data_IF_995120269168
#
_entry.id   IF_995120269168
#
_cell.length_a   1.000
_cell.length_b   1.000
_cell.length_c   1.000
_cell.angle_alpha   90.00
_cell.angle_beta   90.00
_cell.angle_gamma   90.00
#
_symmetry.space_group_name_H-M   'P 1'
#
loop_
_entity.id
_entity.type
_entity.pdbx_description
1 polymer ?
#
# COMPACT_ATOMS: atom_id res chain seq x y z
N UNK A 1 -10.38 14.26 -17.87
CA UNK A 1 -9.28 15.41 -17.36
C UNK A 1 -8.66 15.07 -16.12
N UNK A 2 -7.64 15.99 -15.61
CA UNK A 2 -6.56 15.20 -14.53
C UNK A 2 -7.27 15.79 -13.22
N UNK A 3 -7.18 15.13 -12.03
CA UNK A 3 -7.48 15.72 -10.86
C UNK A 3 -6.51 15.62 -9.95
N UNK A 4 -7.06 16.18 -8.54
CA UNK A 4 -5.96 15.88 -7.67
C UNK A 4 -6.52 15.75 -6.76
N UNK A 5 -6.38 14.69 -5.75
CA UNK A 5 -6.64 14.79 -4.37
C UNK A 5 -5.61 15.21 -3.25
N UNK A 6 -5.98 15.85 -2.42
CA UNK A 6 -5.80 16.23 -0.85
C UNK A 6 -5.86 14.93 0.30
N UNK A 7 -5.12 14.44 0.59
CA UNK A 7 -5.02 13.43 1.76
C UNK A 7 -4.49 14.18 3.04
N UNK A 8 -5.41 13.42 4.00
CA UNK A 8 -4.83 14.01 5.26
C UNK A 8 -4.89 12.54 5.87
N UNK A 9 -4.51 12.38 6.98
CA UNK A 9 -4.42 11.53 8.09
C UNK A 9 -4.15 11.61 9.13
N UNK A 10 -4.94 11.13 10.10
CA UNK A 10 -5.66 11.57 11.31
C UNK A 10 -5.28 10.54 12.54
N UNK A 11 -4.91 10.11 13.28
CA UNK A 11 -4.66 9.11 14.76
C UNK A 11 -5.65 9.27 15.72
N UNK A 12 -6.61 8.88 15.83
CA UNK A 12 -7.42 8.85 16.61
C UNK A 12 -6.58 8.65 18.52
N UNK A 13 -5.63 7.75 18.47
CA UNK A 13 -4.64 7.73 19.47
C UNK A 13 -3.65 8.23 19.15
N UNK A 14 -2.54 8.88 20.34
CA UNK A 14 -1.24 9.34 19.98
C UNK A 14 0.05 8.08 19.46
N UNK A 15 0.53 8.28 18.83
CA UNK A 15 1.66 7.35 18.26
C UNK A 15 2.58 7.01 19.29
N UNK A 16 2.30 5.40 19.99
CA UNK A 16 3.24 4.98 21.29
C UNK A 16 4.45 4.52 21.01
N UNK A 17 4.96 4.22 19.36
CA UNK A 17 6.45 3.85 19.25
C UNK A 17 7.20 4.85 19.34
N UNK A 18 8.51 4.61 19.02
CA UNK A 18 9.65 5.27 18.96
C UNK A 18 9.95 5.63 17.84
N UNK A 19 9.18 4.49 16.80
CA UNK A 19 9.14 4.19 15.19
C UNK A 19 8.43 5.34 14.62
N UNK A 20 7.60 5.24 14.54
CA UNK A 20 5.81 6.44 14.59
C UNK A 20 5.78 7.81 15.21
N UNK A 21 6.78 7.72 16.40
CA UNK A 21 6.65 9.16 17.33
C UNK A 21 7.28 10.23 16.77
N UNK A 22 8.22 10.20 16.07
CA UNK A 22 9.00 11.53 15.20
C UNK A 22 7.71 12.23 14.52
N UNK A 23 6.92 12.10 14.21
CA UNK A 23 5.30 12.28 13.37
C UNK A 23 5.14 13.61 14.37
N UNK A 24 5.26 14.04 14.59
CA UNK A 24 4.49 15.64 14.92
C UNK A 24 3.11 15.42 14.72
N UNK A 25 1.71 16.26 15.61
CA UNK A 25 0.48 16.38 14.95
C UNK A 25 0.40 17.08 14.22
N UNK A 26 0.99 17.68 13.26
CA UNK A 26 0.78 18.62 12.11
C UNK A 26 -0.05 17.65 11.26
N UNK A 27 -1.04 17.82 10.94
CA UNK A 27 -1.64 17.10 10.20
C UNK A 27 -1.06 17.24 8.86
N UNK A 28 -0.57 16.06 8.34
CA UNK A 28 0.31 15.77 7.24
C UNK A 28 -0.76 15.64 5.85
N UNK A 29 -0.53 17.20 5.26
CA UNK A 29 -1.51 16.89 4.05
C UNK A 29 -0.46 16.56 2.88
N UNK A 30 -0.98 15.48 2.04
CA UNK A 30 -0.39 15.10 0.73
C UNK A 30 -1.40 15.53 -0.13
N UNK A 31 -0.45 15.99 -1.13
CA UNK A 31 -0.96 16.33 -2.36
C UNK A 31 -0.60 15.07 -3.73
N UNK A 32 -1.45 14.80 -4.63
CA UNK A 32 -0.96 14.16 -5.57
C UNK A 32 -1.99 14.47 -6.58
N UNK A 33 -1.28 14.48 -7.68
CA UNK A 33 -2.44 14.50 -9.36
C UNK A 33 -2.76 13.42 -9.93
N UNK A 34 -3.71 12.89 -10.37
CA UNK A 34 -4.42 11.74 -10.61
C UNK A 34 -4.23 12.09 -12.21
N UNK A 35 -3.57 11.97 -12.96
CA UNK A 35 -3.36 11.82 -14.20
C UNK A 35 -4.70 11.03 -14.88
N UNK A 36 -5.34 11.59 -15.92
CA UNK A 36 -6.32 11.30 -16.71
C UNK A 36 -5.74 9.40 -17.48
N UNK A 37 -4.75 9.58 -17.90
CA UNK A 37 -4.06 8.34 -18.36
C UNK A 37 -3.84 7.19 -17.55
N UNK A 38 -3.77 7.27 -15.83
CA UNK A 38 -3.26 6.35 -15.16
C UNK A 38 -4.76 5.87 -14.40
N UNK A 39 -4.38 4.25 -13.44
CA UNK A 39 -5.71 3.68 -13.38
C UNK A 39 -4.77 3.98 -12.03
N UNK A 40 -4.13 4.27 -11.13
CA UNK A 40 -3.70 3.95 -9.76
C UNK A 40 -2.83 5.54 -9.60
N UNK A 41 -2.51 5.56 -8.55
CA UNK A 41 -1.84 6.79 -7.87
C UNK A 41 -0.58 6.45 -6.34
N UNK A 42 0.33 6.76 -6.62
CA UNK A 42 1.05 6.54 -5.28
C UNK A 42 1.27 7.74 -4.67
N UNK A 43 1.27 7.74 -3.37
CA UNK A 43 1.30 9.14 -2.70
C UNK A 43 2.78 9.20 -2.56
N UNK A 44 3.85 10.59 -2.98
CA UNK A 44 4.95 10.89 -3.09
C UNK A 44 5.37 10.96 -1.52
N UNK A 45 4.84 10.44 -0.57
CA UNK A 45 5.79 10.38 0.73
C UNK A 45 5.10 9.06 1.32
N UNK A 46 5.49 7.92 1.87
CA UNK A 46 4.60 6.80 3.06
C UNK A 46 4.30 7.77 4.52
N UNK A 47 3.41 6.50 5.02
CA UNK A 47 2.78 7.33 5.92
C UNK A 47 3.07 6.07 7.09
N UNK A 48 3.81 6.59 8.24
CA UNK A 48 4.14 5.57 9.24
C UNK A 48 2.96 5.31 10.01
N UNK A 49 1.86 3.91 9.56
CA UNK A 49 0.95 3.09 10.65
C UNK A 49 1.66 2.45 11.87
N UNK A 50 0.77 2.60 13.07
CA UNK A 50 1.52 1.58 14.20
C UNK A 50 -0.16 0.78 14.44
N UNK A 51 0.13 -0.37 14.60
CA UNK A 51 -0.63 -1.86 15.17
C UNK A 51 -1.50 -1.02 16.16
N UNK A 52 -2.57 -1.71 16.47
CA UNK A 52 -3.90 -1.46 17.38
C UNK A 52 -4.26 0.12 17.74
N UNK A 53 -3.81 0.99 16.47
CA UNK A 53 -4.13 2.55 16.68
C UNK A 53 -4.90 2.69 15.37
N UNK A 54 -6.47 3.68 15.87
CA UNK A 54 -7.52 3.55 14.90
C UNK A 54 -6.80 4.67 14.04
N UNK A 55 -6.98 4.82 12.94
CA UNK A 55 -6.37 6.18 11.62
C UNK A 55 -8.45 6.40 10.69
N UNK A 56 -8.10 7.58 10.70
CA UNK A 56 -9.02 8.10 9.52
C UNK A 56 -7.96 9.29 8.73
N UNK A 57 -8.51 8.36 7.44
CA UNK A 57 -7.98 8.54 6.04
C UNK A 57 -9.11 9.53 5.39
N UNK A 58 -8.75 10.81 5.46
CA UNK A 58 -9.74 11.65 4.52
C UNK A 58 -9.29 12.44 3.73
N UNK A 59 -9.91 11.89 2.42
CA UNK A 59 -9.39 12.37 1.04
C UNK A 59 -10.12 13.46 0.36
N UNK A 60 -9.69 14.33 0.08
CA UNK A 60 -10.24 15.54 -0.87
C UNK A 60 -10.09 15.73 -2.34
N UNK A 61 -10.88 14.84 -3.22
CA UNK A 61 -10.72 15.01 -4.53
C UNK A 61 -11.25 16.66 -5.47
N UNK A 62 -10.28 16.99 -5.98
CA UNK A 62 -10.30 17.83 -7.10
C UNK A 62 -10.10 18.10 -8.31
N UNK A 63 -11.06 19.08 -9.50
CA UNK A 63 -10.05 19.05 -10.61
C UNK A 63 -8.52 19.75 -10.77
N UNK A 64 -7.99 19.34 -11.64
CA UNK A 64 -6.52 19.74 -11.38
C UNK A 64 -6.44 21.10 -12.17
N UNK A 65 -5.90 22.17 -11.95
CA UNK A 65 -5.35 23.30 -12.96
C UNK A 65 -6.24 23.47 -14.01
N UNK A 66 -7.76 24.01 -13.32
CA UNK A 66 -9.03 24.45 -14.04
C UNK A 66 -9.48 25.64 -13.13
N UNK A 67 -9.44 26.59 -14.18
CA UNK A 67 -10.34 28.29 -13.69
C UNK A 67 -11.68 27.76 -13.37
N UNK A 68 -12.21 26.78 -14.42
CA UNK A 68 -14.20 27.14 -14.55
C UNK A 68 -14.56 26.15 -13.83
N UNK A 69 -15.46 25.88 -13.27
CA UNK A 69 -16.30 24.83 -12.62
C UNK A 69 -17.33 24.22 -13.59
N UNK A 70 -16.83 22.78 -14.19
CA UNK A 70 -17.54 21.83 -14.51
C UNK A 70 -18.76 21.39 -13.70
N UNK A 71 -19.94 21.55 -13.56
CA UNK A 71 -21.05 20.63 -12.82
C UNK A 71 -21.16 19.46 -12.66
N UNK A 72 -20.66 18.95 -13.98
CA UNK A 72 -20.68 17.48 -14.54
C UNK A 72 -19.83 16.64 -14.61
N UNK A 73 -18.59 16.99 -14.31
CA UNK A 73 -17.47 16.34 -14.29
C UNK A 73 -17.32 15.21 -12.81
N UNK A 74 -17.11 14.07 -12.86
CA UNK A 74 -16.89 12.79 -11.70
C UNK A 74 -15.16 11.84 -12.14
N UNK A 75 -14.94 11.44 -11.14
CA UNK A 75 -14.25 10.21 -11.09
C UNK A 75 -14.41 9.31 -10.55
N UNK A 76 -14.32 8.13 -10.67
CA UNK A 76 -14.54 6.85 -9.86
C UNK A 76 -13.33 6.53 -9.31
N UNK A 77 -14.01 5.84 -7.70
CA UNK A 77 -12.79 5.85 -7.12
C UNK A 77 -12.96 4.05 -6.67
N UNK A 78 -12.07 3.08 -7.28
CA UNK A 78 -12.47 1.72 -6.53
C UNK A 78 -11.89 1.74 -5.13
N UNK A 79 -10.51 1.44 -5.01
CA UNK A 79 -9.93 1.26 -3.38
C UNK A 79 -9.17 1.95 -3.25
N UNK A 80 -8.47 1.98 -1.80
CA UNK A 80 -7.63 2.13 -1.14
C UNK A 80 -6.75 1.46 -0.51
N UNK A 81 -5.30 1.35 -1.33
CA UNK A 81 -4.70 0.33 -0.79
C UNK A 81 -3.09 0.82 -0.18
N UNK A 82 -3.09 -0.04 1.33
CA UNK A 82 -1.73 0.23 1.94
C UNK A 82 -0.71 -0.72 1.87
N UNK A 83 0.81 -0.37 1.16
CA UNK A 83 1.49 -0.88 0.30
C UNK A 83 2.52 -0.88 1.79
N UNK A 84 3.25 -2.07 2.19
CA UNK A 84 4.33 -1.87 3.42
C UNK A 84 5.39 -1.36 2.67
N UNK A 85 6.07 -0.69 3.12
CA UNK A 85 7.67 0.28 2.92
C UNK A 85 8.76 -0.73 2.73
N UNK A 86 8.49 -2.10 2.15
CA UNK A 86 9.56 -3.26 2.46
C UNK A 86 11.04 -2.68 2.37
N UNK A 87 11.74 -2.05 1.52
CA UNK A 87 12.99 -1.38 2.04
C UNK A 87 13.37 -0.81 3.08
N UNK A 88 12.41 -1.03 4.18
CA UNK A 88 12.98 -0.57 5.78
C UNK A 88 12.47 -1.76 6.50
N UNK A 89 12.23 -2.98 6.31
CA UNK A 89 12.01 -4.12 6.87
C UNK A 89 13.65 -4.65 7.09
N UNK A 90 13.68 -5.30 7.91
CA UNK A 90 14.80 -6.48 8.20
C UNK A 90 14.51 -7.48 7.30
N UNK A 91 16.02 -7.18 6.91
CA UNK A 91 17.02 -7.92 6.04
C UNK A 91 16.54 -7.09 4.62
N UNK A 92 15.63 -6.46 4.16
CA UNK A 92 15.87 -5.32 2.92
C UNK A 92 16.31 -4.33 3.46
N UNK A 93 16.48 -4.08 4.23
CA UNK A 93 17.42 -2.77 5.10
C UNK A 93 18.97 -2.15 4.80
N UNK A 94 19.78 -1.27 4.84
CA UNK A 94 20.89 -0.81 4.70
C UNK A 94 21.71 -1.82 3.44
N UNK A 95 23.14 -1.71 4.07
CA UNK A 95 23.70 -2.08 3.03
C UNK A 95 24.61 -3.32 2.91
N UNK A 96 24.00 -4.56 3.83
CA UNK A 96 24.47 -5.80 3.52
C UNK A 96 24.29 -6.46 2.29
N UNK A 97 25.12 -7.53 1.67
CA UNK A 97 24.94 -7.70 0.59
C UNK A 97 24.24 -8.71 -0.02
N UNK A 98 23.33 -9.24 1.12
CA UNK A 98 21.91 -10.35 0.84
C UNK A 98 21.15 -9.15 1.22
N UNK A 99 20.68 -7.95 1.26
CA UNK A 99 19.79 -7.46 1.37
C UNK A 99 19.92 -6.33 0.19
N UNK A 100 20.69 -5.85 -0.12
CA UNK A 100 20.77 -5.17 -1.46
C UNK A 100 20.67 -6.21 -2.82
N UNK A 101 20.86 -7.23 -3.00
CA UNK A 101 20.27 -8.44 -3.63
C UNK A 101 19.41 -8.78 -3.24
N UNK A 102 18.28 -9.01 -2.26
CA UNK A 102 17.05 -9.13 -2.12
C UNK A 102 15.91 -7.79 -3.07
N UNK A 103 16.67 -6.66 -2.51
CA UNK A 103 16.12 -5.24 -3.26
C UNK A 103 16.14 -5.29 -4.49
N UNK A 104 17.16 -5.71 -5.33
CA UNK A 104 17.99 -5.73 -6.62
C UNK A 104 16.85 -6.85 -7.80
N UNK A 105 16.31 -8.02 -6.66
CA UNK A 105 15.35 -9.08 -7.17
C UNK A 105 14.06 -8.75 -7.23
N UNK A 106 13.86 -7.88 -6.06
CA UNK A 106 12.37 -7.09 -6.02
C UNK A 106 12.63 -6.29 -7.54
N UNK A 107 12.87 -5.27 -7.62
CA UNK A 107 13.22 -4.52 -9.05
C UNK A 107 13.45 -5.44 -10.31
N UNK A 108 14.17 -5.97 -10.05
CA UNK A 108 14.59 -6.95 -11.58
C UNK A 108 13.41 -7.57 -12.00
N UNK A 109 12.93 -8.64 -11.00
CA UNK A 109 11.35 -8.89 -11.58
C UNK A 109 10.42 -8.15 -11.19
N UNK A 110 10.15 -6.81 -11.06
CA UNK A 110 8.78 -5.83 -11.28
C UNK A 110 7.94 -6.65 -10.00
N UNK A 111 8.59 -7.06 -9.15
CA UNK A 111 7.39 -7.84 -8.07
C UNK A 111 6.53 -6.23 -6.75
N UNK A 112 7.01 -5.55 -6.51
CA UNK A 112 6.25 -4.22 -6.50
C UNK A 112 5.08 -3.89 -7.44
N UNK A 113 5.11 -3.62 -8.74
CA UNK A 113 4.36 -3.93 -9.60
C UNK A 113 3.12 -4.41 -9.37
N UNK A 114 3.21 -6.23 -9.52
CA UNK A 114 2.36 -6.84 -9.82
C UNK A 114 0.92 -6.58 -8.42
N UNK A 115 0.83 -5.88 -7.58
CA UNK A 115 0.05 -5.28 -6.13
C UNK A 115 -0.42 -3.89 -7.10
N UNK A 116 0.20 -3.54 -7.82
CA UNK A 116 -0.38 -1.99 -8.22
C UNK A 116 -1.74 -2.07 -9.61
N UNK A 117 -1.75 -3.06 -9.99
CA UNK A 117 -2.85 -3.76 -10.86
C UNK A 117 -3.71 -5.09 -10.11
N UNK A 118 -5.33 -4.65 -10.73
CA UNK A 118 -5.84 -5.78 -10.20
C UNK A 118 -6.47 -6.33 -11.78
N UNK A 119 -6.95 -7.48 -12.30
CA UNK A 119 -6.32 -8.56 -11.28
C UNK A 119 -4.65 -8.78 -11.18
N UNK A 120 -4.28 -9.41 -9.97
CA UNK A 120 -3.07 -9.36 -10.03
C UNK A 120 -2.43 -10.66 -11.10
N UNK A 121 -1.56 -10.51 -11.90
CA UNK A 121 -0.70 -11.28 -12.57
C UNK A 121 -0.04 -12.22 -11.93
N UNK A 122 0.44 -13.39 -12.80
CA UNK A 122 1.25 -14.18 -12.25
C UNK A 122 2.28 -14.40 -11.87
N UNK A 123 2.48 -14.16 -10.61
CA UNK A 123 4.08 -14.07 -9.88
C UNK A 123 4.76 -14.67 -10.69
N UNK A 124 6.69 -14.23 -10.58
CA UNK A 124 7.35 -15.01 -10.63
C UNK A 124 7.73 -15.85 -9.38
N UNK A 125 8.57 -17.07 -9.47
CA UNK A 125 8.97 -17.58 -8.46
C UNK A 125 9.90 -16.82 -7.38
N UNK A 126 10.74 -15.93 -8.03
CA UNK A 126 11.35 -15.05 -6.90
C UNK A 126 10.56 -14.00 -6.47
N UNK A 127 9.55 -13.59 -6.80
CA UNK A 127 8.91 -12.90 -6.15
C UNK A 127 8.19 -13.41 -5.38
N UNK A 128 6.91 -14.73 -5.70
CA UNK A 128 6.63 -15.57 -4.43
C UNK A 128 7.47 -15.60 -2.97
N UNK A 129 8.77 -16.32 -3.17
CA UNK A 129 9.72 -16.11 -1.78
C UNK A 129 10.28 -14.99 -1.53
N UNK A 130 9.95 -13.69 -1.98
CA UNK A 130 10.30 -12.37 -1.26
C UNK A 130 9.18 -11.90 -0.69
N UNK A 131 7.97 -11.98 -1.46
CA UNK A 131 6.58 -11.84 -0.73
C UNK A 131 6.69 -12.47 0.54
N UNK A 132 6.81 -13.82 0.38
CA UNK A 132 6.32 -14.64 1.92
C UNK A 132 7.06 -14.48 2.81
N UNK A 133 8.74 -14.01 2.53
CA UNK A 133 9.23 -13.13 3.55
C UNK A 133 9.01 -12.04 4.01
N UNK A 134 8.70 -11.23 3.30
CA UNK A 134 8.02 -9.86 3.68
C UNK A 134 6.69 -9.97 4.47
N UNK A 135 5.65 -11.11 4.09
CA UNK A 135 4.44 -10.90 4.74
C UNK A 135 5.04 -11.75 6.44
N UNK A 136 5.93 -12.87 6.45
CA UNK A 136 6.62 -13.38 7.81
C UNK A 136 7.13 -12.56 8.48
N UNK A 137 7.79 -11.12 7.77
CA UNK A 137 8.01 -10.34 8.99
C UNK A 137 6.81 -9.37 9.26
N UNK A 138 6.21 -8.95 8.27
CA UNK A 138 4.75 -8.12 8.82
C UNK A 138 3.76 -8.92 10.04
N UNK A 139 3.96 -10.36 9.54
CA UNK A 139 2.43 -10.61 9.90
C UNK A 139 2.56 -11.88 10.57
N UNK A 140 3.98 -11.73 11.37
CA UNK A 140 4.95 -12.65 12.68
C UNK A 140 5.18 -14.40 12.00
N UNK A 141 4.53 -14.47 10.66
CA UNK A 141 4.82 -15.84 9.83
C UNK A 141 3.53 -15.41 8.97
N UNK A 142 2.79 -16.81 8.59
CA UNK A 142 1.74 -17.12 7.89
C UNK A 142 0.15 -16.85 8.12
N UNK A 143 -0.25 -16.40 7.52
CA UNK A 143 -1.93 -15.76 8.12
C UNK A 143 -3.09 -16.95 8.05
N UNK A 144 -3.89 -17.51 9.08
CA UNK A 144 -4.53 -18.21 8.50
C UNK A 144 -5.63 -18.21 7.50
N UNK A 145 -6.01 -19.34 6.24
CA UNK A 145 -6.95 -19.01 5.65
C UNK A 145 -8.47 -18.90 6.40
N UNK A 146 -9.12 -18.10 6.28
CA UNK A 146 -10.38 -17.46 6.63
C UNK A 146 -11.96 -18.01 5.81
N UNK A 147 -11.91 -18.68 4.86
CA UNK A 147 -12.97 -19.15 3.93
C UNK A 147 -13.92 -18.94 4.54
N UNK A 148 -14.89 -18.95 3.54
CA UNK A 148 -16.43 -19.10 4.48
C UNK A 148 -17.25 -20.08 4.71
N UNK A 149 -17.41 -20.48 5.07
CA UNK A 149 -18.13 -21.84 5.15
C UNK A 149 -18.99 -21.87 3.96
N UNK A 150 -20.02 -20.96 4.07
CA UNK A 150 -21.24 -20.94 3.08
C UNK A 150 -20.94 -20.35 1.47
N UNK A 151 -20.03 -20.04 1.21
CA UNK A 151 -19.24 -18.96 -0.08
C UNK A 151 -18.40 -19.53 -0.63
N UNK A 152 -17.25 -20.71 0.12
CA UNK A 152 -16.45 -21.96 -0.26
C UNK A 152 -15.99 -23.11 -0.37
N UNK A 153 -15.71 -23.54 -1.27
CA UNK A 153 -16.05 -25.23 -1.22
C UNK A 153 -14.81 -25.76 -0.59
N UNK A 154 -13.95 -24.90 0.29
CA UNK A 154 -12.75 -25.84 0.59
C UNK A 154 -12.65 -24.60 1.94
N UNK A 155 -12.03 -25.07 3.14
CA UNK A 155 -10.94 -24.08 4.17
C UNK A 155 -9.84 -24.26 3.48
N UNK A 156 -9.23 -24.58 2.46
CA UNK A 156 -7.96 -24.51 2.46
C UNK A 156 -7.79 -23.26 1.35
N UNK A 157 -6.77 -22.47 1.18
CA UNK A 157 -6.84 -21.38 0.26
C UNK A 157 -5.39 -21.53 -0.38
N UNK A 158 -5.58 -20.67 -1.71
CA UNK A 158 -4.30 -20.14 -2.31
C UNK A 158 -2.92 -19.80 -1.08
N UNK A 159 -1.94 -20.53 -1.19
CA UNK A 159 -0.81 -20.00 -0.22
C UNK A 159 -0.33 -18.27 -0.27
N UNK A 160 -0.42 -18.35 -1.82
CA UNK A 160 -0.04 -16.61 -2.10
C UNK A 160 -1.36 -15.76 -2.36
N UNK A 161 -1.57 -15.51 -1.59
CA UNK A 161 -2.75 -14.21 -2.14
C UNK A 161 -3.99 -14.99 -1.17
N UNK A 162 -3.98 -15.89 -0.61
CA UNK A 162 -5.40 -16.40 0.20
C UNK A 162 -6.43 -16.30 -0.80
N UNK A 163 -6.30 -16.45 -1.81
CA UNK A 163 -8.06 -16.88 -2.30
C UNK A 163 -8.32 -18.38 -2.58
#
# INVERSE_FOLDING_TARGET
EDWEAVVSITSVQLPSSLRCGNLLPTEQLYTVTLLHRNRYVQMSRPFCFEPSNRYVVAIRFQRHGVTHRHLTAFILIDSLVLIPKYTELPGFQGNAPAAEQRRDEMTRYMCPDSFLITPMPALAEMCSKLICSISSIIHDGALPCQCDPQGSMSGECDKVGGR
#
